data_IF_607662963612
#
_entry.id   IF_607662963612
#
_cell.length_a   1.000
_cell.length_b   1.000
_cell.length_c   1.000
_cell.angle_alpha   90.00
_cell.angle_beta   90.00
_cell.angle_gamma   90.00
#
_symmetry.space_group_name_H-M   'P 1'
#
loop_
_entity.id
_entity.type
_entity.pdbx_description
1 polymer ?
#
# COMPACT_ATOMS: atom_id res chain seq x y z
N UNK A 1 13.94 -7.06 -0.13
CA UNK A 1 15.16 -7.87 -0.01
C UNK A 1 14.06 -9.07 0.51
N UNK A 2 14.35 -10.96 -0.49
CA UNK A 2 13.37 -11.53 -0.09
C UNK A 2 12.69 -11.71 1.46
N UNK A 3 13.98 -11.35 2.48
CA UNK A 3 14.08 -11.56 3.81
C UNK A 3 12.72 -10.80 4.82
N UNK A 4 12.17 -9.98 3.68
CA UNK A 4 11.21 -8.65 4.40
C UNK A 4 10.03 -9.37 3.71
N UNK A 5 9.68 -9.96 3.05
CA UNK A 5 8.50 -10.59 2.55
C UNK A 5 7.77 -11.07 3.75
N UNK A 6 8.35 -12.12 4.46
CA UNK A 6 7.82 -13.18 5.22
C UNK A 6 6.98 -12.03 6.55
N UNK A 7 7.77 -11.43 6.61
CA UNK A 7 7.72 -10.32 8.07
C UNK A 7 6.27 -9.37 7.67
N UNK A 8 5.23 -9.35 6.04
CA UNK A 8 4.33 -8.53 5.75
C UNK A 8 3.08 -9.12 6.06
N UNK A 9 2.12 -8.24 6.19
CA UNK A 9 0.99 -8.53 5.82
C UNK A 9 1.06 -8.57 4.28
N UNK A 10 -0.16 -9.41 4.18
CA UNK A 10 -0.16 -9.51 2.63
C UNK A 10 -1.55 -8.89 2.36
N UNK A 11 -1.72 -9.08 0.72
CA UNK A 11 -3.31 -8.44 0.46
C UNK A 11 -3.45 -9.81 0.34
N UNK A 12 -3.10 -11.07 0.69
CA UNK A 12 -4.06 -12.85 -0.02
C UNK A 12 -4.83 -12.49 1.71
N UNK A 13 -4.45 -12.08 2.92
CA UNK A 13 -4.99 -11.93 4.12
C UNK A 13 -6.15 -11.17 4.36
N UNK A 14 -6.25 -9.95 2.93
CA UNK A 14 -7.59 -9.36 3.58
C UNK A 14 -8.57 -9.83 2.53
N UNK A 15 -8.71 -9.40 1.35
CA UNK A 15 -9.80 -9.56 0.43
C UNK A 15 -9.91 -10.90 -0.09
N UNK A 16 -8.34 -11.62 -0.40
CA UNK A 16 -8.57 -12.75 -0.91
C UNK A 16 -9.13 -13.91 -0.22
N UNK A 17 -9.59 -13.92 1.21
CA UNK A 17 -9.78 -14.72 2.16
C UNK A 17 -8.58 -14.87 3.26
N UNK A 18 -8.94 -14.91 3.91
CA UNK A 18 -8.19 -15.95 5.17
C UNK A 18 -7.80 -17.25 4.84
N UNK A 19 -8.44 -17.59 4.63
CA UNK A 19 -8.53 -19.18 3.86
C UNK A 19 -7.71 -19.75 3.10
N UNK A 20 -7.01 -18.09 2.25
CA UNK A 20 -6.15 -18.96 1.24
C UNK A 20 -4.52 -18.87 1.89
N UNK A 21 -4.41 -18.29 2.88
CA UNK A 21 -3.02 -18.57 3.54
C UNK A 21 -2.25 -17.93 2.84
N UNK A 22 -0.90 -17.42 3.69
CA UNK A 22 0.03 -16.97 3.34
C UNK A 22 0.85 -17.32 2.22
N UNK A 23 0.93 -18.21 1.57
CA UNK A 23 1.81 -18.99 0.63
C UNK A 23 1.35 -18.43 -0.69
N UNK A 24 -0.66 -18.45 -0.71
CA UNK A 24 -1.21 -18.07 -1.97
C UNK A 24 -0.64 -16.87 -2.77
N UNK A 25 -0.10 -15.52 -2.14
CA UNK A 25 0.79 -14.52 -2.97
C UNK A 25 1.81 -15.26 -4.01
N UNK A 26 2.15 -16.51 -3.74
CA UNK A 26 3.39 -17.08 -4.49
C UNK A 26 3.10 -17.37 -5.44
N UNK A 27 1.90 -17.70 -5.67
CA UNK A 27 1.37 -18.18 -7.00
C UNK A 27 0.67 -17.18 -8.14
N UNK A 28 1.28 -17.26 -9.78
CA UNK A 28 1.63 -16.52 -10.24
C UNK A 28 0.01 -16.04 -11.17
N UNK A 29 -1.19 -17.07 -10.35
CA UNK A 29 -2.32 -15.96 -10.51
C UNK A 29 -3.35 -15.67 -9.87
N UNK A 30 -2.95 -15.58 -8.47
CA UNK A 30 -3.16 -14.72 -7.45
C UNK A 30 -3.57 -13.41 -7.84
N UNK A 31 -4.37 -12.74 -7.04
CA UNK A 31 -4.67 -11.09 -7.34
C UNK A 31 -3.87 -10.20 -7.25
N UNK A 32 -3.00 -10.49 -6.26
CA UNK A 32 -1.81 -9.55 -5.59
C UNK A 32 -0.62 -10.70 -5.78
N UNK A 33 0.16 -10.83 -6.33
CA UNK A 33 1.09 -11.67 -6.50
C UNK A 33 2.08 -10.90 -6.44
N UNK A 34 3.45 -11.89 -5.67
CA UNK A 34 4.45 -11.53 -5.67
C UNK A 34 5.50 -11.55 -7.14
N UNK A 35 4.56 -12.10 -7.92
CA UNK A 35 5.45 -12.29 -9.47
C UNK A 35 5.01 -10.37 -9.86
N UNK A 36 3.67 -9.92 -10.03
CA UNK A 36 3.66 -9.50 -10.14
C UNK A 36 3.76 -7.31 -9.36
N UNK A 37 4.64 -7.29 -8.95
CA UNK A 37 5.46 -6.76 -7.72
C UNK A 37 6.25 -5.60 -7.97
N UNK A 38 6.56 -4.17 -7.84
CA UNK A 38 7.79 -3.49 -7.76
C UNK A 38 7.99 -2.98 -6.23
N UNK A 39 9.17 -2.93 -6.21
CA UNK A 39 9.33 -1.96 -4.48
C UNK A 39 10.46 -0.90 -4.67
N UNK A 40 10.16 0.29 -3.91
CA UNK A 40 11.24 1.33 -3.70
C UNK A 40 11.50 0.91 -2.21
N UNK A 41 12.26 2.26 -1.33
CA UNK A 41 12.65 1.56 -0.16
C UNK A 41 11.44 1.95 0.93
N UNK A 42 10.53 2.56 1.15
CA UNK A 42 9.12 1.85 1.80
C UNK A 42 7.53 1.99 1.10
N UNK A 43 7.74 1.43 -0.36
CA UNK A 43 6.43 0.86 -0.93
C UNK A 43 6.65 -0.27 -1.85
N UNK A 44 5.68 -0.78 -1.46
CA UNK A 44 5.41 -2.27 -2.57
C UNK A 44 4.38 -1.63 -3.66
N UNK A 45 4.72 -1.63 -4.79
CA UNK A 45 3.19 -1.15 -5.53
C UNK A 45 2.89 -3.14 -5.95
N UNK A 46 1.94 -3.56 -5.53
CA UNK A 46 1.48 -4.89 -6.43
C UNK A 46 -0.13 -4.49 -7.37
N UNK A 47 0.29 -4.98 -9.09
CA UNK A 47 -0.80 -4.84 -10.10
C UNK A 47 -1.47 -5.83 -10.10
N UNK A 48 -2.80 -5.77 -10.83
CA UNK A 48 -3.50 -7.43 -11.17
C UNK A 48 -3.05 -7.76 -12.11
N UNK A 49 -3.62 -8.85 -12.51
CA UNK A 49 -3.03 -9.90 -13.48
C UNK A 49 -3.18 -9.57 -14.96
N UNK A 50 -4.57 -8.31 -15.05
CA UNK A 50 -4.84 -7.90 -15.88
C UNK A 50 -3.57 -7.25 -17.02
N UNK A 51 -2.53 -6.20 -16.27
CA UNK A 51 -1.53 -6.06 -16.87
C UNK A 51 -0.37 -6.56 -17.34
N UNK A 52 0.00 -7.78 -16.82
CA UNK A 52 1.01 -8.78 -17.29
C UNK A 52 2.01 -8.74 -16.30
N UNK A 53 3.24 -8.31 -16.70
CA UNK A 53 4.76 -8.90 -16.29
C UNK A 53 4.64 -7.09 -15.97
N UNK A 54 4.46 -5.59 -16.67
CA UNK A 54 4.32 -5.26 -16.47
C UNK A 54 3.33 -3.88 -17.21
N UNK A 55 3.18 -3.29 -15.93
CA UNK A 55 1.92 -2.41 -16.35
C UNK A 55 2.23 -1.21 -17.66
N UNK A 56 3.32 -0.65 -18.12
CA UNK A 56 4.07 0.43 -19.16
C UNK A 56 3.73 -0.26 -20.57
N UNK A 57 3.54 -1.77 -20.34
CA UNK A 57 4.10 -2.38 -21.43
C UNK A 57 3.65 -2.01 -22.91
N UNK A 58 3.77 -2.61 -23.87
CA UNK A 58 3.10 -2.04 -25.21
C UNK A 58 1.59 -2.95 -25.28
N UNK A 59 1.64 -4.17 -24.80
CA UNK A 59 0.50 -4.58 -24.76
C UNK A 59 -0.60 -4.73 -23.85
N UNK A 60 0.07 -3.61 -22.78
CA UNK A 60 -1.19 -2.87 -21.88
C UNK A 60 -2.05 -1.57 -22.81
N UNK A 61 -3.23 -1.60 -22.65
CA UNK A 61 -4.18 -0.79 -23.38
C UNK A 61 -3.61 0.39 -23.39
N UNK A 62 -3.27 1.82 -23.59
CA UNK A 62 -2.99 3.33 -23.50
C UNK A 62 -3.56 3.79 -22.45
N UNK A 63 -4.82 3.67 -22.14
CA UNK A 63 -5.93 4.16 -21.23
C UNK A 63 -5.47 3.42 -19.73
N UNK A 64 -4.46 2.26 -19.89
CA UNK A 64 -4.53 1.40 -19.03
C UNK A 64 -3.08 1.55 -18.56
N UNK A 65 -2.23 1.83 -19.00
CA UNK A 65 -0.93 2.00 -18.86
C UNK A 65 -0.47 3.10 -17.81
N UNK A 66 0.26 2.08 -16.69
CA UNK A 66 1.04 3.06 -15.46
C UNK A 66 2.58 2.92 -15.61
N UNK A 67 3.31 3.90 -15.94
CA UNK A 67 4.70 4.24 -15.06
C UNK A 67 5.16 3.70 -13.99
N UNK A 68 5.49 3.05 -13.51
CA UNK A 68 5.30 2.32 -12.03
C UNK A 68 6.73 3.12 -11.36
N UNK A 69 7.70 3.15 -11.94
CA UNK A 69 8.85 3.27 -11.10
C UNK A 69 7.89 5.51 -11.16
N UNK A 70 7.81 5.78 -12.01
CA UNK A 70 6.76 7.43 -11.61
C UNK A 70 6.21 7.49 -10.39
N UNK A 71 5.55 6.53 -10.43
CA UNK A 71 4.69 6.54 -8.84
C UNK A 71 5.65 6.24 -7.80
N UNK A 72 5.87 5.20 -7.81
CA UNK A 72 6.99 5.00 -6.59
C UNK A 72 8.05 6.57 -6.25
N UNK A 73 8.55 6.78 -7.46
CA UNK A 73 9.50 8.05 -7.06
C UNK A 73 8.30 9.06 -6.12
N UNK A 74 7.08 9.37 -6.97
CA UNK A 74 6.30 10.52 -6.37
C UNK A 74 5.89 9.97 -4.83
N UNK A 75 5.58 8.53 -4.87
CA UNK A 75 5.00 7.76 -3.92
C UNK A 75 5.98 8.50 -2.49
N UNK A 76 7.91 8.44 -2.69
CA UNK A 76 8.28 8.36 -1.86
C UNK A 76 8.90 9.86 -1.21
N UNK A 77 8.31 10.68 -2.11
CA UNK A 77 8.25 12.24 -2.10
C UNK A 77 7.28 12.42 -1.36
N UNK A 78 6.00 11.54 -1.57
CA UNK A 78 5.10 12.29 -0.51
C UNK A 78 5.39 11.13 1.36
N UNK A 79 5.88 10.19 1.10
CA UNK A 79 6.33 9.75 2.32
C UNK A 79 7.29 10.29 3.11
N UNK A 80 8.20 10.80 2.43
CA UNK A 80 8.86 11.70 3.15
C UNK A 80 8.66 13.48 3.55
N UNK A 81 7.32 13.99 3.26
CA UNK A 81 6.62 14.94 3.43
C UNK A 81 5.85 14.84 4.55
N UNK A 82 5.41 13.13 4.80
CA UNK A 82 4.32 12.92 5.62
C UNK A 82 5.58 12.49 7.28
N UNK A 83 6.35 12.18 6.94
CA UNK A 83 7.12 11.53 8.10
C UNK A 83 8.19 12.59 8.47
N UNK A 84 8.91 13.23 7.85
CA UNK A 84 9.86 14.19 8.05
C UNK A 84 9.24 15.53 8.61
N UNK A 85 7.98 15.88 7.07
CA UNK A 85 7.81 17.69 7.78
C UNK A 85 6.36 17.91 8.73
N UNK A 86 5.39 16.26 8.56
CA UNK A 86 4.09 16.37 9.19
C UNK A 86 4.32 15.44 10.45
N UNK A 87 5.63 15.14 10.68
CA UNK A 87 5.61 13.82 12.07
C UNK A 87 4.63 12.94 11.96
N UNK A 88 3.75 12.52 10.95
CA UNK A 88 2.46 11.62 11.30
C UNK A 88 2.82 10.24 11.63
N UNK A 89 4.39 9.86 11.55
CA UNK A 89 5.20 8.61 12.11
C UNK A 89 6.45 9.05 12.20
N UNK A 90 6.74 8.33 14.05
CA UNK A 90 8.33 8.20 14.11
C UNK A 90 8.86 7.00 13.99
N UNK A 91 9.42 6.59 12.96
CA UNK A 91 10.58 5.91 12.28
C UNK A 91 11.64 5.32 12.76
N UNK A 92 11.96 4.33 12.89
CA UNK A 92 13.56 3.95 13.17
C UNK A 92 13.88 3.86 14.33
N UNK A 93 12.70 3.90 15.39
CA UNK A 93 12.89 3.63 17.18
C UNK A 93 11.58 3.40 17.83
N UNK A 94 11.25 2.33 17.22
CA UNK A 94 10.42 1.10 17.83
C UNK A 94 9.22 1.47 17.79
N UNK A 95 8.81 2.69 17.28
CA UNK A 95 7.39 3.36 17.90
C UNK A 95 6.40 3.19 16.24
N UNK A 96 6.58 2.72 15.02
CA UNK A 96 6.11 1.96 14.08
C UNK A 96 6.50 1.19 13.47
N UNK A 97 5.08 0.59 13.02
CA UNK A 97 5.06 -0.81 12.02
C UNK A 97 6.02 -0.39 11.06
N UNK A 98 6.06 1.24 10.32
CA UNK A 98 7.16 1.68 9.42
C UNK A 98 8.61 0.79 9.19
N UNK A 99 9.08 0.91 10.98
CA UNK A 99 10.46 0.44 11.12
C UNK A 99 10.74 -0.82 10.24
N UNK A 100 9.90 -1.99 10.02
CA UNK A 100 10.20 -3.15 10.01
C UNK A 100 9.21 -3.38 8.31
N UNK A 101 8.37 -2.75 8.02
CA UNK A 101 7.33 -3.19 6.91
C UNK A 101 6.86 -1.85 5.94
N UNK A 102 6.69 -1.85 4.65
CA UNK A 102 6.93 -1.05 3.69
C UNK A 102 5.04 -0.73 3.55
N UNK A 103 4.91 0.27 2.93
CA UNK A 103 3.33 0.97 2.64
C UNK A 103 3.20 0.27 1.55
N UNK A 104 1.83 -0.38 0.90
CA UNK A 104 1.41 -0.68 0.14
C UNK A 104 0.60 -0.21 -0.68
N UNK A 105 1.09 -0.25 -2.25
CA UNK A 105 0.24 -0.17 -3.28
C UNK A 105 -0.47 -0.89 -4.00
N UNK A 106 -1.34 -0.86 -4.54
CA UNK A 106 -2.88 -1.78 -4.91
C UNK A 106 -3.46 -1.19 -6.20
N UNK A 107 -2.69 -1.54 -7.46
CA UNK A 107 -3.05 -1.04 -8.60
C UNK A 107 -4.39 -1.98 -9.81
N UNK A 108 -5.65 -1.24 -9.50
CA UNK A 108 -6.71 -2.30 -10.30
C UNK A 108 -6.17 -2.01 -11.69
N UNK A 109 -6.88 -3.26 -12.30
CA UNK A 109 -6.47 -3.19 -13.39
C UNK A 109 -8.10 -3.13 -14.47
N UNK A 110 -8.91 -1.54 -14.01
CA UNK A 110 -10.07 -1.28 -14.71
C UNK A 110 -10.33 0.65 -14.79
N UNK A 111 -11.26 0.86 -15.94
CA UNK A 111 -11.65 2.22 -16.23
C UNK A 111 -12.03 3.30 -15.36
N UNK A 112 -12.59 2.77 -14.71
CA UNK A 112 -13.87 2.81 -13.72
C UNK A 112 -12.92 4.01 -12.64
N UNK A 113 -12.83 5.30 -12.88
CA UNK A 113 -11.72 5.86 -11.33
C UNK A 113 -11.94 5.55 -9.79
N UNK A 114 -11.04 5.22 -9.34
CA UNK A 114 -10.69 4.94 -7.84
C UNK A 114 -9.35 5.30 -7.20
N UNK A 115 -9.88 5.81 -6.19
CA UNK A 115 -8.42 6.30 -5.45
C UNK A 115 -8.97 5.88 -3.77
N UNK A 116 -8.03 5.40 -3.03
CA UNK A 116 -8.28 4.94 -1.71
C UNK A 116 -7.89 5.08 -0.78
N UNK A 117 -7.06 5.65 -0.18
CA UNK A 117 -6.42 5.79 1.13
C UNK A 117 -6.69 5.58 2.29
N UNK A 118 -6.32 3.83 2.90
CA UNK A 118 -6.58 3.58 4.46
C UNK A 118 -5.40 2.79 4.69
N UNK A 119 -5.75 1.40 5.10
CA UNK A 119 -4.81 0.51 5.11
C UNK A 119 -5.68 -0.62 5.44
N UNK A 120 -4.73 -1.59 6.09
CA UNK A 120 -5.57 -3.33 6.68
C UNK A 120 -4.26 -4.09 7.31
N UNK A 121 -5.67 -4.57 8.06
CA UNK A 121 -4.93 -5.36 9.19
C UNK A 121 -4.15 -4.91 10.73
N UNK A 122 -4.81 -3.52 10.76
CA UNK A 122 -4.73 -2.75 11.55
C UNK A 122 -3.33 -2.33 11.88
N UNK A 123 -2.10 -2.56 10.75
CA UNK A 123 -0.78 -2.13 10.80
C UNK A 123 -0.31 -1.74 9.71
N UNK A 124 -0.73 -1.44 8.73
CA UNK A 124 0.06 -0.30 7.76
C UNK A 124 -0.85 -0.03 7.00
N UNK A 125 -0.38 1.44 6.35
CA UNK A 125 -0.91 1.93 5.51
C UNK A 125 -1.17 1.54 4.27
N UNK A 126 -2.16 1.56 3.14
CA UNK A 126 -2.51 0.94 1.79
C UNK A 126 -2.71 1.97 1.11
N UNK A 127 -2.92 2.28 -0.26
CA UNK A 127 -4.04 2.64 -1.05
C UNK A 127 -4.05 1.74 -2.40
N UNK A 128 -5.72 2.16 -2.83
CA UNK A 128 -6.27 0.73 -3.73
C UNK A 128 -6.69 2.23 -4.94
N UNK A 129 -5.66 1.93 -6.00
CA UNK A 129 -5.98 2.86 -7.15
C UNK A 129 -5.94 2.55 -8.25
N UNK A 130 -6.79 3.46 -9.08
CA UNK A 130 -6.47 2.60 -10.36
C UNK A 130 -5.69 3.50 -11.87
N UNK A 131 -5.62 2.60 -13.26
CA UNK A 131 -4.62 4.00 -14.01
C UNK A 131 -4.75 5.47 -13.95
N UNK A 132 -6.21 5.42 -13.89
CA UNK A 132 -6.48 7.07 -14.29
C UNK A 132 -6.21 7.87 -13.14
N UNK A 133 -5.68 7.33 -11.72
CA UNK A 133 -5.23 8.06 -10.75
C UNK A 133 -3.99 8.85 -10.92
N UNK A 134 -3.28 7.82 -11.91
CA UNK A 134 -1.88 7.86 -11.99
C UNK A 134 -1.45 8.59 -13.17
N UNK A 135 -2.47 9.70 -13.99
CA UNK A 135 -2.12 10.15 -15.23
C UNK A 135 -2.29 12.04 -14.75
N UNK A 136 -1.49 12.59 -14.76
CA UNK A 136 -0.35 12.41 -14.08
C UNK A 136 -0.40 11.54 -11.81
N UNK A 137 0.78 11.05 -11.75
CA UNK A 137 0.70 10.91 -9.82
C UNK A 137 0.46 12.31 -9.37
N UNK A 138 0.07 12.60 -9.09
CA UNK A 138 -0.06 14.09 -8.63
C UNK A 138 -0.68 14.12 -6.97
N UNK A 139 -1.63 15.30 -7.27
CA UNK A 139 -2.58 15.44 -6.01
C UNK A 139 -3.14 14.27 -5.40
N UNK A 140 -3.99 13.89 -5.99
CA UNK A 140 -4.67 12.67 -5.79
C UNK A 140 -4.11 12.01 -4.92
N UNK A 141 -2.70 10.99 -5.69
CA UNK A 141 -2.17 10.45 -5.17
C UNK A 141 -1.36 10.48 -3.65
N UNK A 142 -0.91 11.79 -3.77
CA UNK A 142 -0.65 12.81 -2.52
C UNK A 142 -1.45 12.60 -1.43
N UNK A 143 -3.25 12.79 -1.64
CA UNK A 143 -3.58 12.87 -1.16
C UNK A 143 -4.58 11.87 -0.52
N UNK A 144 -4.36 10.68 -0.90
CA UNK A 144 -4.85 9.18 -0.75
C UNK A 144 -3.72 8.53 0.39
N UNK A 145 -2.34 8.96 0.08
CA UNK A 145 -1.15 8.67 1.19
C UNK A 145 -1.26 8.83 2.36
N UNK A 146 -1.82 10.51 2.00
CA UNK A 146 -1.90 11.17 3.40
C UNK A 146 -3.01 10.96 4.24
N UNK A 147 -4.11 9.96 3.82
CA UNK A 147 -5.04 9.22 4.05
C UNK A 147 -4.84 7.41 5.34
N UNK A 148 -3.58 7.24 4.39
CA UNK A 148 -2.92 6.55 4.66
C UNK A 148 -2.01 6.14 6.06
N UNK A 149 -1.57 7.67 5.78
CA UNK A 149 -0.84 7.65 6.91
C UNK A 149 -1.74 8.30 8.23
N UNK A 150 -2.82 9.22 7.92
CA UNK A 150 -3.87 8.95 9.26
C UNK A 150 -4.12 7.33 9.92
N UNK A 151 -4.51 6.47 9.02
CA UNK A 151 -4.76 5.45 8.92
C UNK A 151 -3.26 4.80 9.88
N UNK A 152 -2.02 5.09 9.43
CA UNK A 152 -0.87 4.37 9.90
C UNK A 152 -0.40 5.02 11.63
N UNK A 153 -0.76 6.44 11.62
CA UNK A 153 -1.13 6.78 13.08
C UNK A 153 -1.76 5.59 13.99
N UNK A 154 -3.00 5.61 13.59
CA UNK A 154 -4.13 4.77 14.48
C UNK A 154 -3.54 3.37 14.59
N UNK A 155 -2.60 2.98 13.80
CA UNK A 155 -2.19 1.65 13.90
C UNK A 155 -0.92 1.54 14.63
N UNK A 156 -0.06 2.60 14.99
CA UNK A 156 0.95 2.47 15.25
C UNK A 156 0.84 2.78 16.78
N UNK A 157 -0.46 3.68 17.48
CA UNK A 157 -0.61 3.49 18.57
C UNK A 157 -1.11 2.27 18.99
N UNK A 158 -1.83 0.86 18.49
CA UNK A 158 -1.90 0.21 18.56
C UNK A 158 -0.97 -0.66 18.64
N UNK A 159 -0.02 -0.84 18.16
CA UNK A 159 1.75 -1.26 18.01
C UNK A 159 2.38 -0.98 19.57
N UNK A 160 2.39 0.22 19.83
CA UNK A 160 2.72 1.02 21.24
C UNK A 160 2.37 0.48 22.36
N UNK A 161 1.23 0.49 22.35
CA UNK A 161 0.13 -0.08 23.62
C UNK A 161 -0.71 1.10 24.18
N UNK A 162 -0.52 2.40 22.96
CA UNK A 162 -1.37 3.61 23.41
C UNK A 162 -2.69 3.59 23.25
N UNK A 163 -3.11 2.58 22.39
CA UNK A 163 -4.63 2.61 22.41
C UNK A 163 -5.02 1.39 22.25
N UNK A 164 -6.15 0.30 22.58
CA UNK A 164 -6.61 -1.16 22.41
C UNK A 164 -7.21 -1.30 21.38
N UNK A 165 -7.45 -2.28 20.61
CA UNK A 165 -8.56 -2.30 19.62
C UNK A 165 -10.05 -2.14 20.25
N UNK A 166 -10.39 -1.95 21.07
CA UNK A 166 -11.70 -2.08 22.23
C UNK A 166 -11.74 -0.39 21.74
N UNK A 167 -10.91 0.19 22.37
CA UNK A 167 -10.59 1.70 21.82
C UNK A 167 -11.04 2.18 20.88
N UNK A 168 -10.77 1.25 19.54
CA UNK A 168 -11.16 1.60 18.17
C UNK A 168 -12.42 1.40 18.29
N UNK A 169 -12.71 -0.02 18.44
CA UNK A 169 -14.11 -0.30 18.59
C UNK A 169 -15.48 0.21 19.04
N UNK A 170 -15.05 1.36 20.08
CA UNK A 170 -16.22 2.37 20.25
C UNK A 170 -16.20 3.51 18.94
N UNK A 171 -15.41 3.28 18.04
CA UNK A 171 -15.88 4.49 17.06
C UNK A 171 -14.93 5.51 17.37
N UNK A 172 -14.19 5.28 18.06
CA UNK A 172 -12.89 6.52 18.11
C UNK A 172 -12.25 6.93 17.06
N UNK A 173 -12.15 8.31 16.40
CA UNK A 173 -10.90 8.40 15.20
C UNK A 173 -9.07 8.39 15.82
N UNK A 174 -8.60 8.02 15.80
CA UNK A 174 -7.60 7.62 16.11
C UNK A 174 -6.36 8.41 15.13
#
# INVERSE_FOLDING_TARGET
AISNYSMYITPGTWNEGFEKGPDYMLRSDARWSWWRMKQSEHFFVFWEPGFGDDPNAESVPEALRVDIDDLLQKAEQFYKTNVEKLGMATVGQGKSVLDNHKMQIYLLYQTDWLATGSGYDDKIGALWVNPSTCKPVGSTIGHEIGHSFQYQVSADKLFTGEVTPIDRADGSQL
#
